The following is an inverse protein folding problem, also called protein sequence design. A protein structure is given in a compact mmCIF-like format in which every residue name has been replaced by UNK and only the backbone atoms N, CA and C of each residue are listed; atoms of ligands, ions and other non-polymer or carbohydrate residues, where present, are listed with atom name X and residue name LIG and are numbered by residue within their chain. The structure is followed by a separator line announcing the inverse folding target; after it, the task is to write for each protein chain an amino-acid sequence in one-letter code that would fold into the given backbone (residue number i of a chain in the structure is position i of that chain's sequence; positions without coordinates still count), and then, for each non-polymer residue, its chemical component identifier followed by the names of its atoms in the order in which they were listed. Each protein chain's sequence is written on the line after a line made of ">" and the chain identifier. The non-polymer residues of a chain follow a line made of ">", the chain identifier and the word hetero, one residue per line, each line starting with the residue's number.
data_IF_368768208122
#
_entry.id   IF_368768208122
#
_cell.length_a   1.000
_cell.length_b   1.000
_cell.length_c   1.000
_cell.angle_alpha   90.00
_cell.angle_beta   90.00
_cell.angle_gamma   90.00
#
_symmetry.space_group_name_H-M   'P 1'
#
loop_
_entity.id
_entity.type
_entity.pdbx_description
1 polymer ?
#
# COMPACT_ATOMS: atom_id res chain seq x y z
N UNK A 1 -6.04 -12.87 -19.87
CA UNK A 1 -5.59 -13.81 -20.42
C UNK A 1 -5.97 -15.13 -20.77
N UNK A 2 -6.39 -15.69 -19.71
CA UNK A 2 -6.86 -17.12 -19.06
C UNK A 2 -8.16 -17.06 -20.45
N UNK A 3 -9.11 -16.28 -19.86
CA UNK A 3 -10.32 -16.28 -21.35
C UNK A 3 -9.75 -16.32 -22.52
N UNK A 4 -9.08 -15.48 -23.02
CA UNK A 4 -9.22 -15.10 -24.56
C UNK A 4 -7.99 -16.54 -24.72
N UNK A 5 -7.22 -17.51 -23.87
CA UNK A 5 -6.39 -18.08 -24.23
C UNK A 5 -7.59 -19.98 -24.02
N UNK A 6 -8.67 -20.16 -23.20
CA UNK A 6 -9.47 -20.55 -23.47
C UNK A 6 -10.23 -20.55 -24.51
N UNK A 7 -10.92 -19.69 -24.64
CA UNK A 7 -11.71 -19.03 -26.09
C UNK A 7 -10.96 -19.13 -27.22
N UNK A 8 -9.80 -18.76 -28.00
CA UNK A 8 -9.07 -19.38 -28.62
C UNK A 8 -8.94 -21.25 -28.73
N UNK A 9 -8.35 -21.43 -27.54
CA UNK A 9 -8.04 -23.42 -27.78
C UNK A 9 -9.80 -24.38 -28.18
N UNK A 10 -10.69 -23.19 -27.76
CA UNK A 10 -12.05 -23.63 -28.21
C UNK A 10 -12.55 -23.95 -29.73
N UNK A 11 -11.94 -22.46 -30.31
CA UNK A 11 -12.61 -21.96 -31.75
C UNK A 11 -11.95 -23.22 -32.67
N UNK A 12 -10.37 -22.83 -32.18
CA UNK A 12 -9.39 -23.87 -32.91
C UNK A 12 -10.43 -25.17 -32.96
N UNK A 13 -10.39 -26.16 -32.05
CA UNK A 13 -10.72 -27.47 -31.61
C UNK A 13 -12.04 -27.88 -32.73
N UNK A 14 -13.00 -26.53 -32.59
CA UNK A 14 -14.59 -26.11 -33.22
C UNK A 14 -14.16 -26.16 -34.73
N UNK A 15 -13.05 -25.41 -34.89
CA UNK A 15 -12.85 -25.09 -36.46
C UNK A 15 -12.48 -27.03 -37.06
N UNK A 16 -11.28 -27.53 -36.09
CA UNK A 16 -10.94 -28.64 -36.81
C UNK A 16 -11.96 -30.00 -36.66
N UNK A 17 -13.14 -29.95 -36.33
CA UNK A 17 -14.10 -30.57 -35.31
C UNK A 17 -14.83 -30.24 -37.22
N UNK A 18 -15.17 -29.19 -37.53
CA UNK A 18 -16.04 -28.48 -38.37
C UNK A 18 -15.60 -29.32 -40.06
N UNK A 19 -14.16 -28.96 -39.61
CA UNK A 19 -13.38 -29.65 -40.90
C UNK A 19 -13.32 -31.04 -41.18
N UNK A 20 -13.26 -31.56 -40.22
CA UNK A 20 -13.91 -33.35 -40.38
C UNK A 20 -14.96 -33.62 -40.82
N UNK A 21 -15.86 -33.13 -40.51
CA UNK A 21 -17.39 -33.17 -40.57
C UNK A 21 -17.54 -32.95 -42.31
N UNK A 22 -17.22 -31.69 -42.92
CA UNK A 22 -17.38 -31.14 -44.20
C UNK A 22 -16.87 -32.42 -45.03
N UNK A 23 -15.19 -32.86 -44.72
CA UNK A 23 -14.52 -33.56 -45.67
C UNK A 23 -15.44 -35.36 -45.64
N UNK A 24 -15.65 -35.54 -44.17
CA UNK A 24 -16.37 -37.07 -44.36
C UNK A 24 -17.66 -36.60 -44.80
N UNK A 25 -18.66 -35.35 -44.82
CA UNK A 25 -20.03 -35.40 -45.86
C UNK A 25 -19.49 -35.71 -47.27
N UNK A 26 -18.61 -35.13 -47.37
CA UNK A 26 -17.48 -34.35 -49.07
C UNK A 26 -17.12 -35.99 -49.77
N UNK A 27 -16.84 -37.09 -49.15
CA UNK A 27 -16.30 -38.17 -49.09
C UNK A 27 -17.41 -39.41 -49.49
N UNK A 28 -18.52 -39.20 -49.37
CA UNK A 28 -19.72 -40.32 -49.35
C UNK A 28 -20.20 -39.93 -50.57
N UNK A 29 -20.17 -40.82 -51.57
CA UNK A 29 -21.01 -40.86 -53.01
C UNK A 29 -22.21 -40.81 -53.04
N UNK A 30 -23.18 -41.17 -51.93
CA UNK A 30 -24.64 -40.97 -51.84
C UNK A 30 -25.03 -41.46 -50.89
N UNK A 31 -24.85 -40.16 -49.88
CA UNK A 31 -25.72 -40.45 -48.55
C UNK A 31 -26.73 -41.05 -48.25
N UNK A 32 -27.19 -41.61 -47.54
CA UNK A 32 -28.92 -42.13 -47.29
C UNK A 32 -29.21 -40.65 -46.16
N UNK A 33 -30.18 -40.00 -46.17
CA UNK A 33 -30.61 -39.43 -45.44
C UNK A 33 -30.35 -39.41 -43.77
N UNK A 34 -30.52 -40.67 -43.60
CA UNK A 34 -30.61 -41.23 -42.28
C UNK A 34 -28.88 -41.43 -41.97
N UNK A 35 -27.79 -41.73 -42.54
CA UNK A 35 -26.80 -41.26 -42.00
C UNK A 35 -25.91 -40.10 -42.15
N UNK A 36 -26.56 -39.20 -42.83
CA UNK A 36 -26.42 -37.80 -42.73
C UNK A 36 -26.65 -37.29 -41.45
N UNK A 37 -28.19 -37.53 -41.14
CA UNK A 37 -28.46 -36.93 -39.38
C UNK A 37 -27.61 -37.61 -38.25
N UNK A 38 -27.28 -38.76 -38.02
CA UNK A 38 -26.12 -39.50 -37.54
C UNK A 38 -24.93 -39.10 -37.70
N UNK A 39 -24.47 -38.21 -38.53
CA UNK A 39 -23.14 -37.81 -38.67
C UNK A 39 -22.98 -36.12 -38.26
N UNK A 40 -24.45 -35.64 -38.38
CA UNK A 40 -24.50 -34.56 -37.97
C UNK A 40 -24.87 -34.83 -36.16
N UNK A 41 -25.13 -35.23 -36.17
CA UNK A 41 -25.58 -35.74 -34.50
C UNK A 41 -24.26 -36.17 -33.73
N UNK A 42 -23.45 -37.02 -33.90
CA UNK A 42 -22.13 -37.11 -33.50
C UNK A 42 -21.32 -35.77 -33.17
N UNK A 43 -21.34 -35.13 -34.33
CA UNK A 43 -20.63 -33.72 -34.25
C UNK A 43 -21.35 -32.45 -33.49
N UNK A 44 -22.20 -32.52 -33.58
CA UNK A 44 -23.49 -31.46 -32.08
C UNK A 44 -22.70 -32.60 -31.23
N UNK A 45 -22.47 -33.81 -31.32
CA UNK A 45 -22.05 -33.88 -29.51
C UNK A 45 -20.88 -33.36 -28.88
N UNK A 46 -19.49 -33.55 -30.37
CA UNK A 46 -18.44 -33.32 -29.75
C UNK A 46 -18.38 -31.75 -29.53
N UNK A 47 -18.68 -31.06 -30.69
CA UNK A 47 -19.06 -29.75 -30.14
C UNK A 47 -19.53 -29.11 -28.88
N UNK A 48 -20.66 -29.88 -28.25
CA UNK A 48 -21.27 -29.63 -27.18
C UNK A 48 -20.10 -30.16 -25.85
N UNK A 49 -19.55 -31.41 -25.75
CA UNK A 49 -18.74 -31.54 -25.16
C UNK A 49 -16.96 -30.35 -24.96
N UNK A 50 -16.94 -30.36 -26.22
CA UNK A 50 -15.32 -28.97 -26.04
C UNK A 50 -15.75 -28.16 -25.63
N UNK A 51 -17.21 -27.32 -26.02
CA UNK A 51 -17.47 -26.15 -25.18
C UNK A 51 -17.58 -26.24 -23.55
N UNK A 52 -17.87 -27.33 -22.91
CA UNK A 52 -17.78 -28.04 -21.63
C UNK A 52 -16.70 -28.18 -21.04
N UNK A 53 -15.83 -29.31 -21.93
CA UNK A 53 -14.41 -29.03 -21.58
C UNK A 53 -13.99 -27.55 -21.36
N UNK A 54 -14.12 -26.67 -22.28
CA UNK A 54 -13.27 -25.45 -22.14
C UNK A 54 -14.14 -24.70 -21.45
N UNK A 55 -15.19 -24.78 -21.10
CA UNK A 55 -16.03 -23.93 -19.28
C UNK A 55 -15.58 -24.30 -18.40
N UNK A 56 -15.44 -25.84 -18.51
CA UNK A 56 -14.60 -26.32 -17.00
C UNK A 56 -12.96 -25.90 -16.98
N UNK A 57 -12.40 -25.81 -17.87
CA UNK A 57 -10.96 -25.23 -17.91
C UNK A 57 -11.04 -24.00 -17.30
N UNK A 58 -11.69 -23.65 -17.90
CA UNK A 58 -11.54 -22.19 -17.40
C UNK A 58 -11.93 -21.62 -16.05
N UNK A 59 -13.16 -22.42 -15.63
CA UNK A 59 -13.73 -22.20 -14.39
C UNK A 59 -12.17 -22.74 -13.05
N UNK A 60 -11.68 -24.07 -13.68
CA UNK A 60 -10.61 -24.06 -12.98
C UNK A 60 -9.82 -23.49 -12.71
N UNK A 61 -8.92 -22.91 -13.78
CA UNK A 61 -7.64 -21.90 -13.86
C UNK A 61 -8.28 -20.65 -12.91
N UNK A 62 -9.69 -20.21 -13.20
CA UNK A 62 -9.58 -18.63 -12.79
C UNK A 62 -10.29 -19.49 -11.16
N UNK A 63 -10.62 -20.17 -10.86
CA UNK A 63 -10.87 -20.85 -9.33
C UNK A 63 -10.18 -20.39 -8.24
N UNK A 64 -8.65 -21.22 -9.30
CA UNK A 64 -7.58 -21.33 -8.25
C UNK A 64 -6.74 -20.14 -8.35
N UNK A 65 -6.85 -19.07 -9.17
CA UNK A 65 -6.30 -17.58 -9.07
C UNK A 65 -6.88 -16.77 -8.12
N UNK A 66 -8.54 -17.13 -7.80
CA UNK A 66 -9.61 -16.22 -6.98
C UNK A 66 -9.17 -16.80 -5.32
N UNK A 67 -9.23 -18.34 -5.28
CA UNK A 67 -8.65 -18.72 -3.96
C UNK A 67 -7.11 -18.25 -3.38
N UNK A 68 -6.34 -18.41 -4.47
CA UNK A 68 -5.15 -17.29 -3.72
C UNK A 68 -4.91 -16.64 -3.80
N UNK A 69 -5.38 -15.36 -4.06
CA UNK A 69 -5.66 -14.35 -3.81
C UNK A 69 -6.39 -13.64 -2.64
N UNK A 70 -7.70 -14.91 -2.33
CA UNK A 70 -8.73 -14.28 -1.65
C UNK A 70 -7.75 -14.86 0.00
N UNK A 71 -7.25 -15.53 -0.01
CA UNK A 71 -6.04 -16.67 0.82
C UNK A 71 -5.14 -15.36 1.39
N UNK A 72 -4.54 -14.79 -0.12
CA UNK A 72 -3.36 -14.09 0.52
C UNK A 72 -3.65 -12.68 1.48
N UNK A 73 -4.75 -11.91 1.10
CA UNK A 73 -5.65 -10.74 1.88
C UNK A 73 -5.95 -11.50 3.33
N UNK A 74 -6.58 -12.42 3.02
CA UNK A 74 -6.78 -12.85 4.52
C UNK A 74 -5.73 -13.36 5.49
N UNK A 75 -4.59 -13.55 4.56
CA UNK A 75 -3.42 -13.73 5.30
C UNK A 75 -2.42 -12.29 5.85
N UNK A 76 -2.88 -11.53 4.67
CA UNK A 76 -2.02 -9.91 5.21
C UNK A 76 -3.13 -9.73 6.28
N UNK A 77 -4.44 -9.50 6.63
CA UNK A 77 -5.07 -9.14 7.39
C UNK A 77 -5.14 -9.78 8.79
N UNK A 78 -4.59 -10.97 8.84
CA UNK A 78 -4.13 -11.72 9.91
C UNK A 78 -2.87 -11.46 10.48
N UNK A 79 -2.04 -10.97 10.02
CA UNK A 79 -0.76 -10.85 9.76
C UNK A 79 -0.88 -9.13 10.77
N UNK A 80 -1.88 -8.09 9.74
CA UNK A 80 -1.88 -6.76 10.31
C UNK A 80 -1.70 -6.86 12.10
N UNK A 81 -3.31 -7.44 12.10
CA UNK A 81 -4.04 -7.81 12.82
C UNK A 81 -3.03 -8.42 14.37
N UNK A 82 -2.48 -9.35 14.19
CA UNK A 82 -1.02 -9.77 14.80
C UNK A 82 -0.02 -8.83 15.54
N UNK A 83 0.28 -8.27 14.34
CA UNK A 83 1.49 -7.40 14.38
C UNK A 83 0.80 -6.14 15.77
N UNK A 84 -0.36 -5.62 14.86
CA UNK A 84 -1.27 -4.79 16.28
C UNK A 84 -1.36 -5.35 17.52
N UNK A 85 -1.97 -6.03 17.77
CA UNK A 85 -2.08 -6.93 19.03
C UNK A 85 -0.79 -6.95 19.89
N UNK A 86 0.54 -7.50 19.11
CA UNK A 86 2.00 -7.35 20.03
C UNK A 86 2.19 -6.21 20.12
N UNK A 87 1.82 -5.02 19.22
CA UNK A 87 2.57 -3.71 19.32
C UNK A 87 1.98 -2.75 20.32
N UNK A 88 0.50 -3.16 20.53
CA UNK A 88 -0.58 -2.76 21.67
C UNK A 88 -0.10 -3.18 23.09
N UNK A 89 0.19 -4.69 23.00
CA UNK A 89 0.54 -5.27 24.45
C UNK A 89 1.86 -5.08 25.27
N UNK A 90 2.84 -4.17 24.41
CA UNK A 90 3.85 -3.89 25.74
C UNK A 90 3.51 -2.86 25.67
N UNK A 91 3.09 -1.38 25.54
CA UNK A 91 3.06 -0.39 25.98
C UNK A 91 1.88 -0.39 27.28
N UNK A 92 1.06 -1.25 26.92
CA UNK A 92 -0.14 -1.89 27.69
C UNK A 92 0.11 -2.34 28.92
N UNK A 93 1.25 -3.59 29.08
CA UNK A 93 1.42 -4.44 29.89
C UNK A 93 2.36 -3.23 30.52
N UNK A 94 3.39 -2.13 30.02
CA UNK A 94 3.90 -0.80 31.07
C UNK A 94 3.04 -0.46 31.75
N UNK A 95 2.21 0.00 31.10
CA UNK A 95 1.13 1.16 32.10
C UNK A 95 0.33 0.62 33.06
N UNK A 96 -0.23 -1.15 33.10
CA UNK A 96 -0.46 -2.00 34.29
C UNK A 96 0.09 -1.62 35.06
N UNK A 97 1.93 -2.50 34.63
CA UNK A 97 3.14 -2.69 36.04
C UNK A 97 3.09 -1.16 36.55
N UNK A 98 3.31 -0.11 36.07
CA UNK A 98 3.52 1.07 36.42
C UNK A 98 2.17 1.64 37.39
N UNK A 99 1.13 1.21 37.17
CA UNK A 99 -0.15 1.91 37.79
C UNK A 99 -0.40 0.81 38.94
N UNK A 100 0.09 -0.45 38.72
CA UNK A 100 0.25 -1.61 39.73
C UNK A 100 1.19 -1.20 41.02
N UNK A 101 2.09 -0.86 40.56
CA UNK A 101 3.61 -0.23 41.79
C UNK A 101 3.25 1.31 41.90
N UNK A 102 2.53 2.15 41.77
CA UNK A 102 1.63 2.95 42.66
C UNK A 102 0.60 2.82 42.99
N UNK A 103 -0.19 2.15 43.26
CA UNK A 103 -1.44 1.38 43.83
C UNK A 103 -0.71 0.55 44.59
N UNK A 104 0.74 0.03 44.68
CA UNK A 104 1.13 -1.12 45.99
C UNK A 104 1.86 0.11 46.77
N UNK A 105 1.96 1.17 46.51
CA UNK A 105 2.80 2.46 47.45
C UNK A 105 3.97 2.00 47.02
N UNK A 106 4.67 0.92 46.30
CA UNK A 106 5.96 0.61 46.02
C UNK A 106 6.63 1.46 45.21
N UNK A 107 6.69 2.83 45.00
CA UNK A 107 7.08 4.19 44.05
C UNK A 107 6.99 5.23 45.53
N UNK A 108 8.40 5.94 45.08
CA UNK A 108 8.82 6.78 45.80
C UNK A 108 8.09 8.24 45.54
N UNK A 109 7.78 9.17 46.39
CA UNK A 109 7.10 10.16 46.27
C UNK A 109 7.62 11.09 45.11
N UNK A 110 8.80 11.34 44.99
CA UNK A 110 10.00 12.08 44.15
C UNK A 110 10.00 10.96 42.92
N UNK A 111 9.48 9.95 42.29
CA UNK A 111 9.49 8.74 41.00
C UNK A 111 8.17 9.19 40.80
N UNK A 112 7.18 9.71 41.33
CA UNK A 112 5.54 9.20 40.89
C UNK A 112 5.07 10.36 39.79
N UNK A 113 5.97 11.27 39.76
CA UNK A 113 5.62 12.53 38.55
C UNK A 113 6.34 11.92 37.42
N UNK A 114 7.11 11.56 37.20
CA UNK A 114 8.33 10.94 36.15
C UNK A 114 7.10 9.43 35.59
N UNK A 115 6.55 8.47 36.50
CA UNK A 115 6.04 7.63 36.42
C UNK A 115 4.74 7.84 35.76
N UNK A 116 3.74 8.50 36.31
CA UNK A 116 2.70 9.49 35.66
C UNK A 116 2.92 10.05 33.94
N UNK A 117 4.15 10.91 33.76
CA UNK A 117 4.52 11.02 32.37
C UNK A 117 4.50 9.95 31.34
N UNK A 118 5.07 8.85 32.18
CA UNK A 118 5.85 7.49 31.40
C UNK A 118 4.02 6.86 31.12
N UNK A 119 3.35 6.98 32.03
CA UNK A 119 1.83 5.94 31.63
C UNK A 119 1.32 7.03 30.56
N UNK A 120 1.17 8.33 30.66
CA UNK A 120 0.33 8.97 29.90
C UNK A 120 1.56 9.13 28.81
N UNK A 121 2.49 9.50 28.39
CA UNK A 121 2.91 8.87 27.07
C UNK A 121 2.75 7.79 26.54
N UNK A 122 2.70 6.66 27.06
CA UNK A 122 2.20 5.53 26.46
C UNK A 122 0.88 4.70 26.21
N UNK A 123 0.12 5.91 26.79
CA UNK A 123 -1.07 5.88 26.65
C UNK A 123 -1.53 6.94 25.40
N UNK A 124 -0.64 7.76 25.13
CA UNK A 124 -1.29 8.84 24.24
C UNK A 124 -0.28 7.77 22.65
N UNK A 125 0.62 7.22 22.55
CA UNK A 125 0.97 6.02 21.68
C UNK A 125 0.28 5.22 21.43
N UNK A 126 -0.36 4.50 22.36
CA UNK A 126 -1.34 3.77 22.64
C UNK A 126 -2.74 4.14 21.17
N UNK A 127 -2.95 5.44 21.47
CA UNK A 127 -4.23 5.90 20.92
C UNK A 127 -3.65 6.62 19.40
N UNK A 128 -2.37 7.02 19.15
CA UNK A 128 -1.77 7.60 17.97
C UNK A 128 -1.99 5.96 16.73
N UNK A 129 -1.50 4.75 17.77
CA UNK A 129 -1.25 3.53 17.06
C UNK A 129 -2.84 2.79 16.38
N UNK A 130 -3.61 3.09 17.52
CA UNK A 130 -5.36 2.86 17.09
C UNK A 130 -5.52 3.77 15.85
N UNK A 131 -5.69 4.83 16.10
CA UNK A 131 -6.11 5.90 14.85
C UNK A 131 -5.06 5.63 13.33
N UNK A 132 -3.92 5.35 13.51
CA UNK A 132 -3.00 4.97 12.43
C UNK A 132 -3.80 3.18 11.58
N UNK A 133 -3.95 2.88 12.53
CA UNK A 133 -4.84 1.38 11.97
C UNK A 133 -6.06 1.65 11.19
N UNK A 134 -6.67 2.44 12.23
CA UNK A 134 -8.28 2.94 11.56
C UNK A 134 -8.12 3.09 10.16
N UNK A 135 -7.07 4.27 10.11
CA UNK A 135 -6.67 5.26 8.86
C UNK A 135 -6.53 4.16 7.51
N UNK A 136 -5.40 3.44 8.21
CA UNK A 136 -5.14 2.12 7.06
C UNK A 136 -5.97 1.12 7.01
N UNK A 137 -7.13 0.82 8.07
CA UNK A 137 -8.20 -0.27 7.44
C UNK A 137 -9.13 0.47 6.42
N UNK A 138 -8.96 1.47 6.74
CA UNK A 138 -10.26 2.49 5.69
C UNK A 138 -9.83 2.92 4.60
N UNK A 139 -8.59 3.66 4.72
CA UNK A 139 -7.82 3.12 2.87
C UNK A 139 -8.12 2.43 2.40
N UNK A 140 -7.85 0.96 2.80
CA UNK A 140 -7.41 -0.15 2.17
C UNK A 140 -8.82 -1.07 1.72
N UNK A 141 -10.01 -0.30 2.17
CA UNK A 141 -11.25 -0.72 1.38
C UNK A 141 -11.56 0.00 -0.17
N UNK A 142 -12.35 -1.30 -0.51
CA UNK A 142 -12.16 -0.81 -2.02
C UNK A 142 -13.38 0.46 -2.64
N UNK A 143 -14.14 0.22 -1.48
CA UNK A 143 -15.62 1.65 -1.17
C UNK A 143 -14.89 3.38 -0.69
N UNK A 144 -13.73 2.74 -0.25
CA UNK A 144 -13.35 4.01 -0.08
C UNK A 144 -13.14 5.24 -1.24
N UNK A 145 -13.73 6.53 -1.25
CA UNK A 145 -13.64 7.24 -1.77
C UNK A 145 -12.99 8.73 -1.41
N UNK A 146 -12.08 9.13 -2.28
CA UNK A 146 -11.36 10.47 -1.82
C UNK A 146 -12.35 11.36 -2.25
N UNK A 147 -12.26 12.50 -1.12
CA UNK A 147 -12.63 13.86 -1.01
C UNK A 147 -12.30 15.04 -1.81
N UNK A 148 -11.76 14.69 -3.40
CA UNK A 148 -11.29 15.68 -4.11
C UNK A 148 -11.62 16.72 -3.95
N UNK A 149 -10.96 18.18 -3.99
CA UNK A 149 -11.09 19.17 -4.16
C UNK A 149 -9.51 20.19 -4.69
N UNK A 150 -10.35 21.07 -5.21
CA UNK A 150 -8.76 22.11 -5.25
C UNK A 150 -7.94 22.21 -4.33
N UNK A 151 -6.45 21.78 -3.83
CA UNK A 151 -5.71 22.15 -2.90
C UNK A 151 -4.18 22.92 -3.68
N UNK A 152 -3.94 24.01 -3.02
CA UNK A 152 -2.48 24.40 -3.14
C UNK A 152 -1.95 23.26 -2.38
N UNK A 153 -1.01 22.56 -3.17
CA UNK A 153 -0.40 21.57 -2.43
C UNK A 153 1.26 22.36 -1.70
N UNK A 154 1.76 23.90 -1.84
CA UNK A 154 3.26 24.75 -1.86
C UNK A 154 2.59 24.99 -0.48
N UNK A 155 1.18 25.76 -0.31
CA UNK A 155 0.39 25.97 1.33
C UNK A 155 0.79 25.60 2.13
N UNK A 156 0.07 24.15 1.78
CA UNK A 156 -0.39 22.55 1.85
C UNK A 156 0.99 22.25 3.34
N UNK A 157 2.11 22.11 2.19
CA UNK A 157 3.67 21.29 2.42
C UNK A 157 4.09 22.64 3.46
N UNK A 158 4.02 23.98 3.16
CA UNK A 158 4.73 25.09 4.16
C UNK A 158 3.64 24.76 5.81
N UNK A 159 2.67 24.56 5.51
CA UNK A 159 1.85 24.71 7.20
C UNK A 159 2.17 23.21 7.90
N UNK A 160 2.48 21.88 6.90
CA UNK A 160 2.96 20.55 7.58
C UNK A 160 4.81 20.80 7.81
N UNK A 161 5.00 21.42 7.19
CA UNK A 161 6.73 21.74 7.56
C UNK A 161 6.97 22.78 8.79
N UNK A 162 5.88 24.30 8.88
CA UNK A 162 5.60 25.03 10.28
C UNK A 162 5.26 23.89 11.14
N UNK A 163 4.02 23.16 11.10
CA UNK A 163 3.76 22.19 12.40
C UNK A 163 4.83 21.49 12.72
N UNK A 164 5.70 21.18 12.00
CA UNK A 164 7.00 19.97 12.77
C UNK A 164 8.02 20.38 12.76
N UNK A 165 8.32 21.59 12.62
CA UNK A 165 9.27 22.91 13.03
C UNK A 165 9.95 22.42 14.16
N UNK A 166 9.72 22.45 15.38
CA UNK A 166 10.14 22.69 16.58
C UNK A 166 10.52 20.76 16.59
N UNK A 167 10.19 19.98 16.58
CA UNK A 167 10.63 18.71 16.36
C UNK A 167 12.12 18.59 15.58
N UNK A 168 12.17 19.25 14.60
CA UNK A 168 13.44 19.46 13.71
C UNK A 168 14.45 20.24 14.44
N UNK A 169 14.13 21.14 15.16
CA UNK A 169 15.11 22.03 16.07
C UNK A 169 15.35 21.47 17.13
N UNK A 170 14.54 20.35 17.47
CA UNK A 170 14.95 19.70 19.47
C UNK A 170 15.88 18.75 18.70
N UNK A 171 16.26 18.64 17.53
CA UNK A 171 16.93 17.30 16.75
C UNK A 171 17.94 18.07 16.38
N UNK A 172 18.19 19.81 16.23
CA UNK A 172 19.37 20.08 15.44
C UNK A 172 19.67 19.74 14.32
N UNK A 173 18.97 19.74 13.53
CA UNK A 173 18.30 19.56 11.68
C UNK A 173 18.32 20.81 11.52
N UNK A 174 19.37 20.24 10.20
CA UNK A 174 18.79 21.41 9.24
C UNK A 174 18.01 21.46 8.30
N UNK A 175 17.25 22.28 8.22
CA UNK A 175 15.75 21.97 6.96
C UNK A 175 15.89 23.41 6.20
N UNK A 176 16.50 22.36 4.63
CA UNK A 176 16.23 22.98 3.15
C UNK A 176 14.95 22.98 3.02
N UNK A 177 14.24 23.95 2.37
CA UNK A 177 13.40 24.55 2.18
C UNK A 177 12.85 25.09 0.42
N UNK A 178 12.91 23.78 -0.25
CA UNK A 178 12.70 24.81 -1.76
C UNK A 178 11.55 24.10 -1.82
N UNK A 179 10.26 25.23 -1.70
CA UNK A 179 8.88 25.06 -2.39
C UNK A 179 8.95 26.66 -3.18
N UNK A 180 8.22 26.42 -4.36
CA UNK A 180 7.90 27.65 -5.17
C UNK A 180 6.89 28.54 -4.58
N UNK A 181 6.97 30.20 -4.16
CA UNK A 181 5.88 31.12 -3.61
C UNK A 181 4.87 30.88 -4.87
N UNK A 182 4.37 30.42 -5.84
CA UNK A 182 3.02 30.26 -6.42
C UNK A 182 2.63 29.26 -6.42
N UNK A 183 1.81 29.09 -6.30
CA UNK A 183 0.13 28.03 -6.14
C UNK A 183 0.96 27.01 -6.95
N UNK A 184 0.43 25.52 -6.56
CA UNK A 184 0.62 24.53 -7.25
C UNK A 184 -0.22 23.82 -7.18
N UNK A 185 -1.81 24.22 -8.14
CA UNK A 185 -2.87 23.78 -7.53
C UNK A 185 -2.90 22.27 -7.95
N UNK A 186 -3.79 21.12 -7.13
CA UNK A 186 -3.93 20.43 -7.61
C UNK A 186 -5.44 19.62 -6.98
N UNK A 187 -5.87 18.43 -7.59
CA UNK A 187 -7.16 18.10 -7.43
C UNK A 187 -6.90 16.48 -6.63
N UNK A 188 -7.12 17.00 -5.20
CA UNK A 188 -6.60 16.20 -4.00
C UNK A 188 -7.68 16.12 -3.06
N UNK A 189 -7.25 14.95 -2.47
CA UNK A 189 -8.44 14.90 -0.68
C UNK A 189 -6.80 15.71 0.40
N UNK A 190 -7.41 16.71 0.90
CA UNK A 190 -6.42 17.63 1.64
C UNK A 190 -6.10 16.86 3.21
N UNK A 191 -7.12 16.36 3.28
CA UNK A 191 -6.88 15.41 4.89
C UNK A 191 -6.02 14.35 4.60
N UNK A 192 -6.09 13.89 3.55
CA UNK A 192 -5.07 12.71 3.53
C UNK A 192 -3.89 12.77 2.91
N UNK A 193 -4.14 13.98 1.82
CA UNK A 193 -2.43 14.32 1.43
C UNK A 193 -1.59 15.01 3.02
N UNK A 194 -2.33 15.70 3.61
CA UNK A 194 -2.01 16.13 4.88
C UNK A 194 -0.95 15.21 5.53
N UNK A 195 -2.07 13.59 5.80
CA UNK A 195 -1.27 12.51 6.55
C UNK A 195 -0.32 11.85 5.80
N UNK A 196 -0.16 11.79 4.59
CA UNK A 196 0.94 11.54 3.73
C UNK A 196 2.33 12.05 4.25
N UNK A 197 2.06 13.03 4.02
CA UNK A 197 3.39 14.22 3.61
C UNK A 197 3.81 13.97 5.20
N UNK A 198 2.92 14.54 6.39
CA UNK A 198 3.35 14.29 7.88
C UNK A 198 4.19 13.39 8.10
N UNK A 199 3.09 11.97 7.63
CA UNK A 199 4.18 10.42 7.30
C UNK A 199 5.82 10.89 7.19
N UNK A 200 5.96 11.27 5.99
CA UNK A 200 7.26 11.48 5.35
C UNK A 200 8.14 12.03 6.33
N UNK A 201 7.77 13.61 6.64
CA UNK A 201 8.07 14.41 7.15
C UNK A 201 8.28 14.17 8.96
N UNK A 202 7.71 13.42 9.58
CA UNK A 202 8.10 12.72 10.96
C UNK A 202 8.87 11.30 10.80
N UNK A 203 9.00 10.80 9.38
CA UNK A 203 9.54 9.89 9.43
C UNK A 203 11.60 10.39 8.92
N UNK A 204 11.85 11.54 8.62
CA UNK A 204 12.84 12.30 8.28
C UNK A 204 13.16 12.45 10.01
N UNK A 205 12.97 13.39 11.03
CA UNK A 205 13.01 13.20 12.04
C UNK A 205 13.21 12.13 13.32
N UNK A 206 12.39 11.47 12.88
CA UNK A 206 12.22 10.32 13.73
C UNK A 206 13.49 8.60 13.51
N UNK A 207 14.05 9.07 12.35
CA UNK A 207 14.78 7.71 11.28
C UNK A 207 16.09 8.42 11.35
N UNK A 208 16.74 9.60 11.64
CA UNK A 208 17.79 10.27 11.16
C UNK A 208 18.85 10.45 12.82
N UNK A 209 19.50 10.76 12.67
CA UNK A 209 20.46 10.90 13.43
C UNK A 209 20.09 12.85 13.91
N UNK A 210 20.88 13.53 15.12
CA UNK A 210 21.06 14.85 16.12
C UNK A 210 21.74 15.12 14.72
N UNK A 211 21.39 16.74 14.12
CA UNK A 211 22.24 17.23 12.94
C UNK A 211 22.25 16.88 11.87
N UNK A 212 21.07 15.98 11.20
CA UNK A 212 20.98 15.57 9.69
C UNK A 212 20.38 16.63 9.27
N UNK A 213 21.05 17.09 8.19
CA UNK A 213 20.09 17.92 6.53
C UNK A 213 19.28 17.27 5.99
N UNK A 214 17.84 18.22 6.27
CA UNK A 214 16.77 17.36 5.35
C UNK A 214 16.44 18.37 3.94
N UNK A 215 16.12 17.75 3.13
CA UNK A 215 15.20 18.81 2.17
C UNK A 215 13.88 18.09 2.37
N UNK A 216 12.95 19.51 2.18
CA UNK A 216 11.29 19.55 1.92
C UNK A 216 11.66 20.02 0.32
N UNK A 217 11.13 20.05 -0.32
CA UNK A 217 10.60 20.45 -1.91
C UNK A 217 9.61 20.11 -2.72
N UNK A 218 8.91 21.50 -3.44
CA UNK A 218 7.51 20.67 -4.05
C UNK A 218 8.26 21.35 -5.36
N UNK A 219 7.55 21.08 -6.44
CA UNK A 219 8.32 21.16 -7.88
C UNK A 219 6.73 20.37 -8.40
N UNK A 220 6.84 21.07 -10.17
CA UNK A 220 5.61 21.05 -10.91
C UNK A 220 6.57 20.70 -11.86
N UNK A 221 6.45 19.57 -12.90
CA UNK A 221 6.89 19.10 -14.48
C UNK A 221 6.04 18.87 -15.41
N UNK A 222 5.25 19.72 -16.37
CA UNK A 222 3.96 19.29 -16.72
C UNK A 222 2.65 19.49 -16.04
N UNK A 223 2.18 18.14 -16.30
CA UNK A 223 1.15 17.84 -15.37
C UNK A 223 1.67 17.01 -13.95
N UNK A 224 2.80 16.61 -13.51
CA UNK A 224 3.03 16.09 -12.54
C UNK A 224 3.58 17.43 -11.33
N UNK A 225 3.13 16.50 -10.20
CA UNK A 225 3.80 17.35 -9.08
C UNK A 225 4.36 16.66 -8.38
N UNK A 226 5.45 16.81 -7.85
CA UNK A 226 6.39 16.21 -6.97
C UNK A 226 6.92 16.86 -5.36
N UNK A 227 6.66 15.95 -4.43
CA UNK A 227 6.88 16.48 -2.98
C UNK A 227 8.13 15.44 -2.72
N UNK A 228 9.48 16.28 -2.52
CA UNK A 228 10.54 14.97 -2.19
C UNK A 228 10.69 16.04 -0.31
N UNK A 229 11.14 14.66 0.30
CA UNK A 229 11.29 14.65 1.34
C UNK A 229 12.68 14.45 1.59
N UNK A 230 13.74 14.62 1.81
CA UNK A 230 15.44 14.02 1.25
C UNK A 230 16.04 13.98 2.90
N UNK A 231 17.19 13.26 2.72
CA UNK A 231 17.58 13.55 3.96
C UNK A 231 19.34 12.76 3.63
N UNK A 232 20.02 13.45 4.68
CA UNK A 232 21.69 12.82 3.97
C UNK A 232 21.58 11.97 5.36
N UNK A 233 20.76 11.11 5.99
CA UNK A 233 21.06 9.60 6.89
C UNK A 233 21.69 8.78 5.98
N UNK A 234 21.38 7.51 7.25
CA UNK A 234 21.60 6.40 6.28
C UNK A 234 21.37 5.76 5.13
N UNK A 235 21.83 5.00 4.49
CA UNK A 235 21.60 4.58 2.63
C UNK A 235 20.31 3.48 3.21
N UNK A 236 19.66 3.78 2.48
CA UNK A 236 17.93 2.12 2.55
C UNK A 236 18.80 1.17 1.83
N UNK A 237 18.97 -0.04 2.72
CA UNK A 237 18.91 -1.19 1.84
C UNK A 237 18.33 -1.42 0.52
N UNK A 238 18.61 -1.76 -0.39
CA UNK A 238 17.95 -2.63 -1.52
C UNK A 238 16.97 -3.22 -1.30
N UNK A 239 17.36 -3.96 -0.36
CA UNK A 239 16.02 -4.97 -0.29
C UNK A 239 15.65 -5.06 0.71
N UNK A 240 15.63 -3.73 1.58
CA UNK A 240 14.46 -2.72 2.30
C UNK A 240 13.34 -1.70 1.65
N UNK A 241 14.02 -1.35 0.62
CA UNK A 241 13.59 -0.33 -0.15
C UNK A 241 12.38 -0.93 -1.38
N UNK A 242 12.47 -2.65 -1.17
CA UNK A 242 11.46 -2.98 -2.38
C UNK A 242 10.17 -3.31 -1.28
N UNK A 243 10.53 -3.33 0.14
CA UNK A 243 9.03 -3.99 1.10
C UNK A 243 8.78 -2.69 1.88
N UNK A 244 9.61 -1.40 1.92
CA UNK A 244 9.59 -0.42 2.93
C UNK A 244 7.55 0.64 2.58
N UNK A 245 7.43 -0.15 1.88
CA UNK A 245 6.12 0.54 1.74
C UNK A 245 4.66 -0.09 2.27
N UNK A 246 5.12 -1.83 2.33
CA UNK A 246 4.32 -2.39 2.91
C UNK A 246 4.26 -2.66 4.37
N UNK A 247 2.80 -2.65 4.59
CA UNK A 247 2.55 -2.65 6.28
C UNK A 247 3.72 -3.20 7.06
N UNK A 248 3.75 -2.68 8.54
CA UNK A 248 4.73 -3.06 9.14
C UNK A 248 6.03 -3.36 8.82
N UNK A 249 6.92 -3.17 7.31
CA UNK A 249 8.09 -2.94 7.21
C UNK A 249 8.93 -2.18 8.22
N UNK A 250 9.77 -2.74 9.25
CA UNK A 250 10.71 -2.50 9.81
C UNK A 250 11.67 -3.14 9.50
N UNK A 251 12.76 -1.55 9.57
CA UNK A 251 14.57 -1.87 9.01
C UNK A 251 14.59 -2.74 10.59
N UNK A 252 15.71 -3.29 10.14
CA UNK A 252 16.21 -4.72 11.20
C UNK A 252 16.84 -3.67 12.36
N UNK A 253 17.03 -2.85 12.92
CA UNK A 253 17.17 -1.89 14.04
C UNK A 253 16.14 -0.87 14.73
N UNK A 254 14.94 -1.04 14.02
CA UNK A 254 13.51 -0.54 14.29
C UNK A 254 13.23 -2.00 15.07
N UNK A 255 13.31 -3.39 15.18
CA UNK A 255 12.84 -4.37 15.66
C UNK A 255 13.28 -4.17 17.17
N UNK A 256 14.65 -3.48 17.58
CA UNK A 256 14.98 -3.45 18.98
C UNK A 256 14.81 -2.51 19.40
N UNK A 257 14.47 -1.45 19.32
CA UNK A 257 14.10 0.15 19.54
C UNK A 257 12.56 0.74 19.89
N UNK A 258 11.35 0.11 19.17
CA UNK A 258 9.75 0.86 19.56
C UNK A 258 10.22 2.08 18.57
N UNK A 259 10.66 2.51 17.44
CA UNK A 259 10.54 3.65 17.37
C UNK A 259 9.54 4.19 15.80
N UNK A 260 8.43 3.20 16.28
CA UNK A 260 7.25 3.53 14.83
C UNK A 260 6.53 2.35 14.82
N UNK A 261 4.86 2.21 13.93
CA UNK A 261 4.03 1.13 14.02
C UNK A 261 4.39 0.63 12.59
N UNK A 262 5.76 0.87 11.93
CA UNK A 262 5.52 0.65 10.24
C UNK A 262 4.60 0.91 9.65
N UNK A 263 3.54 1.28 9.96
CA UNK A 263 2.49 1.85 9.22
C UNK A 263 2.23 2.70 8.17
N UNK A 264 2.96 4.16 8.58
CA UNK A 264 3.50 5.63 8.08
C UNK A 264 3.33 5.35 6.25
N UNK A 265 4.68 4.80 6.36
CA UNK A 265 4.90 4.87 4.58
C UNK A 265 3.74 3.85 4.18
N UNK A 266 3.20 2.79 4.24
CA UNK A 266 2.40 1.81 3.70
C UNK A 266 0.64 2.94 3.67
N UNK A 267 0.64 3.64 5.00
CA UNK A 267 -0.82 4.94 4.40
C UNK A 267 -0.68 5.83 3.38
N UNK A 268 1.23 6.44 3.68
CA UNK A 268 1.10 7.30 2.84
C UNK A 268 1.11 6.89 1.08
N UNK A 269 1.88 5.50 0.75
CA UNK A 269 1.72 4.88 -0.26
C UNK A 269 0.21 4.32 -0.60
N UNK A 270 -0.67 4.27 -0.06
CA UNK A 270 -1.67 4.13 0.03
C UNK A 270 -2.55 5.18 -0.13
N UNK A 271 -2.85 6.40 0.00
CA UNK A 271 -3.13 7.37 -0.42
C UNK A 271 -2.93 8.15 -1.36
N UNK A 272 -1.12 7.93 -1.75
CA UNK A 272 -0.58 8.54 -3.42
C UNK A 272 -1.52 7.48 -4.22
N UNK A 273 -1.62 6.25 -4.18
CA UNK A 273 -1.66 5.47 -4.83
C UNK A 273 -3.53 5.86 -5.47
N UNK A 274 -4.26 6.00 -4.21
CA UNK A 274 -5.64 6.67 -4.41
C UNK A 274 -5.91 7.74 -5.11
N UNK A 275 -4.47 9.08 -5.39
CA UNK A 275 -4.77 10.12 -6.38
C UNK A 275 -4.63 9.75 -7.53
N UNK A 276 -4.14 8.26 -7.74
CA UNK A 276 -3.37 7.98 -9.27
C UNK A 276 -2.32 8.37 -9.36
N UNK A 277 -1.22 8.71 -8.03
CA UNK A 277 0.35 8.82 -7.81
C UNK A 277 1.01 8.03 -7.80
N UNK A 278 2.13 8.37 -7.39
CA UNK A 278 3.37 7.23 -7.15
C UNK A 278 4.16 7.58 -6.15
N UNK A 279 4.10 6.74 -4.80
CA UNK A 279 5.32 7.10 -3.53
C UNK A 279 6.96 6.15 -4.37
N UNK A 280 7.71 6.78 -4.19
CA UNK A 280 8.46 5.66 -4.45
C UNK A 280 10.55 6.60 -3.67
N UNK A 281 11.30 5.90 -3.71
CA UNK A 281 12.88 6.56 -3.32
C UNK A 281 13.31 6.60 -3.82
N UNK A 282 14.39 7.84 -4.05
CA UNK A 282 14.97 8.68 -4.85
C UNK A 282 16.46 8.49 -4.35
N UNK A 283 17.46 7.65 -4.72
CA UNK A 283 19.11 8.07 -4.21
C UNK A 283 19.65 8.71 -5.22
N UNK A 284 19.39 9.72 -5.47
CA UNK A 284 19.78 10.70 -6.98
C UNK A 284 19.54 11.68 -6.41
N UNK A 285 19.23 12.42 -5.22
CA UNK A 285 19.29 13.53 -4.66
C UNK A 285 20.52 14.55 -4.35
N UNK A 286 20.79 15.61 -5.13
CA UNK A 286 22.47 16.36 -5.01
C UNK A 286 22.32 16.68 -3.62
N UNK A 287 23.33 16.06 -3.03
CA UNK A 287 23.57 16.45 -1.54
C UNK A 287 22.95 15.84 -0.43
N UNK A 288 22.23 14.87 -0.77
CA UNK A 288 21.07 13.51 0.07
C UNK A 288 21.22 12.41 -0.70
N UNK A 289 21.42 11.47 0.77
CA UNK A 289 21.40 10.08 0.54
C UNK A 289 20.49 9.01 -0.07
N UNK A 290 19.46 10.12 0.25
CA UNK A 290 17.92 9.11 -0.11
C UNK A 290 16.89 10.17 -0.03
N UNK A 291 15.62 10.08 -0.58
CA UNK A 291 14.45 11.02 -0.44
C UNK A 291 12.82 10.02 -0.81
N UNK A 292 11.97 10.41 -0.09
CA UNK A 292 10.90 10.10 -0.59
C UNK A 292 10.34 10.98 -1.65
N UNK A 293 9.78 10.28 -2.49
CA UNK A 293 8.76 11.39 -4.00
C UNK A 293 7.89 10.83 -3.87
N UNK A 294 6.74 11.65 -3.34
CA UNK A 294 5.44 11.66 -3.84
C UNK A 294 5.18 12.42 -5.01
N UNK A 295 4.91 11.33 -6.42
CA UNK A 295 4.40 12.16 -7.31
C UNK A 295 3.12 11.82 -7.68
N UNK A 296 2.47 12.80 -8.07
CA UNK A 296 0.57 12.60 -8.51
C UNK A 296 0.57 13.71 -10.00
N UNK A 297 -0.47 13.15 -10.39
CA UNK A 297 -1.07 14.55 -11.60
C UNK A 297 -1.69 15.82 -11.45
N UNK A 298 -1.94 16.53 -11.29
CA UNK A 298 -2.25 18.00 -11.47
C UNK A 298 -3.56 17.66 -11.41
N UNK A 299 -4.20 17.64 -12.71
CA UNK A 299 -5.60 17.34 -12.78
C UNK A 299 -5.97 16.03 -13.23
#
# INVERSE_FOLDING_TARGET
>A
LYFILCLVGCLVVEGIILGIMDALLMSLSSPNDNMVLIIIGVFLILSLMNIVAGAYLFYRLTGKTWQKESQRQMNERNMLYSCIAHDLKTPMTSVQGFATALKEGKVKPEEQAEIYEIIYNKSCYMNELLDTMFAFSKLNTDDYKLSLREVDLCALVRELVAFHYDEYEKMDMDLDIDIPEEAIICNADEKEMKRAISNLLVNAYKHNEKGAHILVRVSAQGDMVRIIVADNGDVINKKVATTIFEPFAKGDEARSGGKGTGLGLAISNLVVEKHGGKLYIDDCIEGYTKGFVICIKRF
#
